data_IF_291163148111
#
_entry.id   IF_291163148111
#
_cell.length_a   1.000
_cell.length_b   1.000
_cell.length_c   1.000
_cell.angle_alpha   90.00
_cell.angle_beta   90.00
_cell.angle_gamma   90.00
#
_symmetry.space_group_name_H-M   'P 1'
#
loop_
_entity.id
_entity.type
_entity.pdbx_description
1 polymer ?
#
# COMPACT_ATOMS: atom_id res chain seq x y z
N UNK A 1 36.54 23.23 -31.43
CA UNK A 1 36.04 21.53 -31.73
C UNK A 1 34.58 21.27 -31.02
N UNK A 2 33.64 21.21 -31.54
CA UNK A 2 32.63 20.78 -31.95
C UNK A 2 32.81 18.79 -30.88
N UNK A 3 31.54 18.57 -29.82
CA UNK A 3 30.00 19.01 -30.17
C UNK A 3 29.86 17.84 -28.75
N UNK A 4 28.40 18.09 -27.97
CA UNK A 4 27.68 17.89 -27.06
C UNK A 4 27.91 16.15 -26.79
N UNK A 5 26.97 15.47 -25.99
CA UNK A 5 25.83 14.10 -25.47
C UNK A 5 25.84 14.72 -23.61
N UNK A 6 24.85 15.02 -23.26
CA UNK A 6 23.60 15.74 -22.77
C UNK A 6 22.90 13.89 -22.92
N UNK A 7 22.25 13.30 -21.85
CA UNK A 7 21.17 12.57 -21.47
C UNK A 7 21.39 11.24 -21.97
N UNK A 8 21.29 10.63 -21.25
CA UNK A 8 19.85 9.90 -20.24
C UNK A 8 20.76 8.98 -19.12
N UNK A 9 20.31 9.98 -18.03
CA UNK A 9 19.50 9.74 -17.07
C UNK A 9 18.12 9.44 -17.26
N UNK A 10 17.89 8.13 -17.51
CA UNK A 10 16.37 7.43 -18.13
C UNK A 10 15.89 7.43 -16.66
N UNK A 11 14.91 8.30 -16.34
CA UNK A 11 14.23 8.22 -15.42
C UNK A 11 13.49 6.93 -15.48
N UNK A 12 13.57 5.38 -14.24
CA UNK A 12 13.10 4.93 -14.42
C UNK A 12 12.05 5.90 -13.26
N UNK A 13 10.95 5.95 -13.75
CA UNK A 13 9.69 5.08 -14.42
C UNK A 13 9.24 4.95 -12.70
N UNK A 14 9.05 5.57 -12.27
CA UNK A 14 8.67 5.48 -10.86
C UNK A 14 7.51 3.87 -10.81
N UNK A 15 7.72 2.85 -10.51
CA UNK A 15 7.40 1.75 -10.40
C UNK A 15 6.52 2.25 -8.70
N UNK A 16 5.44 2.53 -8.63
CA UNK A 16 4.42 2.87 -7.31
C UNK A 16 3.92 1.58 -7.06
N UNK A 17 5.20 0.62 -6.75
CA UNK A 17 5.16 -0.47 -6.13
C UNK A 17 5.98 -1.35 -5.20
N UNK A 18 5.57 -0.95 -3.46
CA UNK A 18 6.01 -1.46 -2.68
C UNK A 18 6.26 -3.23 -2.77
N UNK A 19 6.34 -3.21 -3.88
CA UNK A 19 6.62 -4.66 -3.85
C UNK A 19 7.95 -5.47 -3.17
N UNK A 20 7.67 -6.13 -2.33
CA UNK A 20 8.61 -6.29 -1.61
C UNK A 20 9.92 -7.28 -2.16
N UNK A 21 11.35 -7.29 -2.86
CA UNK A 21 12.03 -7.85 -3.40
C UNK A 21 11.81 -9.29 -3.54
N UNK A 22 11.61 -9.99 -2.30
CA UNK A 22 11.47 -11.76 -2.22
C UNK A 22 10.25 -11.53 -3.62
N UNK A 23 9.48 -10.52 -3.87
CA UNK A 23 8.38 -11.44 -4.25
C UNK A 23 8.15 -11.61 -6.27
N UNK A 24 9.67 -10.53 -6.15
CA UNK A 24 10.18 -10.60 -8.05
C UNK A 24 11.11 -11.61 -8.26
N UNK A 25 11.45 -12.58 -6.88
CA UNK A 25 12.98 -13.57 -7.19
C UNK A 25 12.25 -14.96 -7.62
N UNK A 26 12.64 -15.69 -8.06
CA UNK A 26 12.20 -17.14 -9.06
C UNK A 26 12.13 -18.35 -7.55
N UNK A 27 11.49 -18.96 -8.06
CA UNK A 27 10.85 -19.77 -7.09
C UNK A 27 12.44 -21.24 -7.00
N UNK A 28 12.66 -21.25 -5.55
CA UNK A 28 14.44 -22.28 -5.29
C UNK A 28 13.62 -23.13 -4.57
N UNK A 29 13.68 -24.68 -5.22
CA UNK A 29 13.65 -25.61 -4.34
C UNK A 29 14.64 -25.75 -3.80
N UNK A 30 15.65 -25.53 -3.73
CA UNK A 30 17.59 -26.07 -2.92
C UNK A 30 17.76 -27.02 -3.32
N UNK A 31 19.62 -27.17 -3.01
CA UNK A 31 19.88 -28.10 -3.43
C UNK A 31 20.36 -29.37 -2.59
N UNK A 32 19.65 -29.53 -1.42
CA UNK A 32 19.75 -30.85 -0.48
C UNK A 32 18.95 -31.78 -0.75
N UNK A 33 19.48 -33.41 -0.91
CA UNK A 33 19.14 -34.41 -0.78
C UNK A 33 18.03 -35.15 0.30
N UNK A 34 18.19 -34.50 1.56
CA UNK A 34 17.78 -34.94 2.32
C UNK A 34 16.57 -33.87 3.13
N UNK A 35 15.74 -34.08 3.79
CA UNK A 35 14.92 -33.69 4.57
C UNK A 35 14.04 -32.01 3.24
N UNK A 36 12.80 -32.25 2.90
CA UNK A 36 12.24 -31.44 2.27
C UNK A 36 11.01 -30.75 3.12
N UNK A 37 10.59 -29.57 3.28
CA UNK A 37 9.28 -28.87 3.80
C UNK A 37 8.33 -28.32 2.72
N UNK A 38 7.35 -28.42 3.03
CA UNK A 38 6.17 -27.85 1.83
C UNK A 38 6.53 -26.29 2.68
N UNK A 39 6.44 -24.91 1.35
CA UNK A 39 6.47 -23.99 1.56
C UNK A 39 5.92 -22.79 0.43
N UNK A 40 5.57 -21.77 0.90
CA UNK A 40 4.58 -21.19 -0.48
C UNK A 40 5.63 -20.01 -1.21
N UNK A 41 5.63 -19.76 -2.16
CA UNK A 41 6.18 -18.64 -2.83
C UNK A 41 5.08 -18.20 -3.73
N UNK A 42 5.35 -16.61 -4.38
CA UNK A 42 5.03 -15.97 -5.02
C UNK A 42 5.10 -16.13 -6.55
N UNK A 43 4.40 -16.21 -7.28
CA UNK A 43 4.60 -16.54 -8.69
C UNK A 43 4.14 -15.10 -9.50
N UNK A 44 5.31 -14.47 -9.91
CA UNK A 44 5.07 -13.37 -10.66
C UNK A 44 4.19 -13.28 -11.57
N UNK A 45 4.31 -13.74 -12.49
CA UNK A 45 3.37 -14.23 -13.42
C UNK A 45 1.71 -14.68 -13.25
N UNK A 46 1.24 -15.25 -12.77
CA UNK A 46 0.01 -15.33 -11.89
C UNK A 46 -0.33 -14.11 -11.05
N UNK A 47 0.62 -14.08 -10.37
CA UNK A 47 0.38 -12.88 -9.17
C UNK A 47 -0.46 -13.61 -7.85
N UNK A 48 -0.05 -14.68 -7.79
CA UNK A 48 -0.51 -15.51 -7.14
C UNK A 48 0.43 -16.13 -5.72
N UNK A 49 0.03 -16.56 -5.09
CA UNK A 49 1.17 -17.83 -3.67
C UNK A 49 0.98 -19.08 -4.51
N UNK A 50 1.85 -19.78 -4.40
CA UNK A 50 1.84 -21.27 -4.78
C UNK A 50 2.46 -22.26 -3.59
N UNK A 51 2.49 -23.61 -3.47
CA UNK A 51 2.69 -24.17 -2.55
C UNK A 51 4.31 -24.61 -3.62
N UNK A 52 5.27 -25.09 -2.81
CA UNK A 52 6.58 -25.76 -3.40
C UNK A 52 6.86 -26.58 -2.38
N UNK A 53 8.02 -27.70 -2.87
CA UNK A 53 9.06 -28.07 -1.91
C UNK A 53 9.99 -27.71 -2.12
N UNK A 54 10.52 -27.50 -0.67
CA UNK A 54 11.68 -26.38 -0.22
C UNK A 54 13.13 -27.55 0.47
N UNK A 55 13.98 -27.40 0.15
CA UNK A 55 15.41 -27.99 0.81
C UNK A 55 16.10 -26.87 1.68
N UNK A 56 17.09 -26.82 0.97
CA UNK A 56 18.31 -26.07 1.81
C UNK A 56 18.35 -25.06 0.52
N UNK A 57 19.34 -23.51 0.88
CA UNK A 57 19.71 -22.74 0.31
C UNK A 57 18.77 -21.60 -0.48
N UNK A 58 17.69 -21.72 -0.93
CA UNK A 58 16.59 -21.41 -1.03
C UNK A 58 16.96 -19.50 -1.64
N UNK A 59 15.47 -18.83 -1.65
CA UNK A 59 16.11 -17.52 -1.35
C UNK A 59 14.79 -16.95 -0.77
N UNK A 60 14.60 -15.57 -0.75
CA UNK A 60 13.45 -15.10 0.19
C UNK A 60 11.86 -15.09 -0.58
N UNK A 61 12.07 -15.95 -1.68
CA UNK A 61 11.02 -15.87 -1.99
C UNK A 61 10.37 -17.45 -1.55
N UNK A 62 10.29 -17.36 -0.41
CA UNK A 62 9.94 -18.93 0.51
C UNK A 62 9.12 -18.61 2.09
N UNK A 63 8.07 -18.48 2.07
CA UNK A 63 7.16 -18.44 3.50
C UNK A 63 6.76 -19.63 3.64
N UNK A 64 6.63 -19.45 4.88
CA UNK A 64 5.72 -20.63 6.11
C UNK A 64 4.81 -20.68 5.59
N UNK A 65 3.74 -19.55 5.32
CA UNK A 65 1.94 -19.85 5.21
C UNK A 65 1.86 -19.08 4.03
N UNK A 66 0.69 -19.59 3.54
CA UNK A 66 0.14 -18.60 2.83
C UNK A 66 -0.71 -17.16 3.08
N UNK A 67 -1.13 -17.00 4.07
CA UNK A 67 -0.81 -16.04 4.63
C UNK A 67 -0.45 -14.56 4.91
N UNK A 68 1.38 -15.53 5.30
CA UNK A 68 2.81 -14.36 4.98
C UNK A 68 2.66 -13.84 3.57
N UNK A 69 2.68 -15.18 2.71
CA UNK A 69 3.10 -14.96 1.35
C UNK A 69 2.16 -13.70 0.93
N UNK A 70 0.95 -13.77 0.96
CA UNK A 70 -0.12 -13.16 -0.07
C UNK A 70 0.09 -11.64 1.19
N UNK A 71 0.41 -11.76 2.76
CA UNK A 71 0.78 -10.13 3.22
C UNK A 71 2.38 -9.42 3.20
N UNK A 72 2.74 -10.61 2.15
CA UNK A 72 4.13 -9.78 1.71
C UNK A 72 4.19 -9.63 0.10
N UNK A 73 3.27 -10.10 -0.46
CA UNK A 73 3.58 -10.28 -2.07
C UNK A 73 2.12 -9.55 -3.12
N UNK A 74 0.74 -9.46 -2.10
CA UNK A 74 -0.09 -9.00 -2.57
C UNK A 74 -0.51 -7.92 -2.34
N UNK A 75 -1.57 -6.84 -3.18
CA UNK A 75 -2.04 -5.80 -2.36
C UNK A 75 -2.67 -5.99 -0.74
N UNK A 76 -1.86 -4.88 0.04
CA UNK A 76 -2.32 -4.68 1.62
C UNK A 76 -3.86 -4.57 1.39
N UNK A 77 -4.34 -3.70 0.43
CA UNK A 77 -5.69 -3.12 0.74
C UNK A 77 -6.71 -4.33 0.03
N UNK A 78 -6.26 -5.47 -0.32
CA UNK A 78 -7.05 -6.70 -0.53
C UNK A 78 -7.32 -7.74 0.69
N UNK A 79 -6.17 -7.75 1.38
CA UNK A 79 -6.22 -8.76 2.70
C UNK A 79 -7.41 -8.59 3.57
N UNK A 80 -8.09 -9.26 4.49
CA UNK A 80 -9.20 -9.64 4.83
C UNK A 80 -8.57 -8.61 6.37
N UNK A 81 -9.67 -8.83 7.26
CA UNK A 81 -9.46 -7.84 8.35
C UNK A 81 -9.12 -8.94 9.28
N UNK A 82 -7.57 -8.92 9.93
CA UNK A 82 -6.80 -9.78 10.87
C UNK A 82 -7.05 -9.19 11.94
N UNK A 83 -7.75 -9.74 12.92
CA UNK A 83 -8.28 -9.08 14.42
C UNK A 83 -6.83 -9.88 15.24
N UNK A 84 -6.34 -11.12 14.40
CA UNK A 84 -4.94 -11.13 15.59
C UNK A 84 -6.03 -12.67 16.92
N UNK A 85 -4.24 -12.52 17.45
CA UNK A 85 -4.96 -13.29 18.62
C UNK A 85 -4.24 -12.61 19.97
N UNK A 86 -4.40 -12.90 21.10
CA UNK A 86 -4.05 -11.76 22.30
C UNK A 86 -5.10 -11.68 23.16
N UNK A 87 -5.32 -10.65 24.02
CA UNK A 87 -6.15 -10.25 25.15
C UNK A 87 -5.90 -8.71 24.81
N UNK A 88 -5.41 -8.13 24.35
CA UNK A 88 -5.46 -7.05 23.79
C UNK A 88 -6.16 -5.86 22.94
N UNK A 89 -6.77 -5.04 23.41
CA UNK A 89 -8.02 -4.67 22.32
C UNK A 89 -7.53 -2.93 21.99
N UNK A 90 -6.64 -3.43 20.88
CA UNK A 90 -6.22 -1.82 20.51
C UNK A 90 -6.50 -1.63 19.09
N UNK A 91 -7.33 -0.20 19.02
CA UNK A 91 -7.81 0.34 18.32
C UNK A 91 -6.85 0.04 16.93
N UNK A 92 -7.64 0.25 15.68
CA UNK A 92 -6.33 -0.12 14.63
C UNK A 92 -7.78 0.40 13.43
N UNK A 93 -6.87 0.34 12.21
CA UNK A 93 -7.76 0.21 11.41
C UNK A 93 -7.69 -0.40 10.06
N UNK A 94 -8.27 -1.19 9.48
CA UNK A 94 -7.94 -1.69 7.86
C UNK A 94 -9.26 -1.66 6.99
N UNK A 95 -8.35 -1.55 5.64
CA UNK A 95 -9.15 -0.89 4.10
C UNK A 95 -10.40 -2.08 3.94
N UNK A 96 -11.94 -1.82 4.12
CA UNK A 96 -12.96 -2.74 3.80
C UNK A 96 -13.06 -2.28 2.22
N UNK A 97 -12.36 -3.65 1.35
CA UNK A 97 -12.22 -3.33 0.10
C UNK A 97 -14.01 -3.50 -0.53
N UNK A 98 -14.85 -4.14 0.18
CA UNK A 98 -16.51 -3.96 -0.22
C UNK A 98 -17.25 -2.53 0.13
N UNK A 99 -16.98 -1.78 0.89
CA UNK A 99 -17.32 -0.33 1.31
C UNK A 99 -16.75 0.87 0.97
N UNK A 100 -15.12 -0.24 0.03
CA UNK A 100 -13.89 0.71 -0.38
C UNK A 100 -13.65 2.23 0.79
N UNK A 101 -13.72 1.64 1.93
CA UNK A 101 -13.81 2.57 3.32
C UNK A 101 -12.70 1.74 4.39
N UNK A 102 -11.80 2.43 4.53
CA UNK A 102 -10.98 2.47 5.88
C UNK A 102 -11.99 2.84 7.02
N UNK A 103 -11.95 1.57 8.19
CA UNK A 103 -12.57 1.16 9.07
C UNK A 103 -11.67 0.86 10.22
N UNK A 104 -12.32 0.77 11.72
CA UNK A 104 -11.60 0.98 12.64
C UNK A 104 -12.03 -0.81 13.09
N UNK A 105 -11.53 -1.21 13.82
CA UNK A 105 -11.44 -2.70 14.36
C UNK A 105 -10.66 -2.86 15.88
N UNK A 106 -11.23 -3.19 16.73
CA UNK A 106 -10.34 -3.57 18.14
C UNK A 106 -9.07 -5.36 17.44
N UNK A 107 -7.96 -4.85 17.71
CA UNK A 107 -6.52 -6.16 17.15
C UNK A 107 -6.41 -6.43 18.45
N UNK A 108 -6.56 -7.82 18.77
CA UNK A 108 -6.20 -8.88 19.61
C UNK A 108 -4.67 -8.40 20.15
N UNK A 109 -3.80 -7.91 19.37
CA UNK A 109 -2.12 -7.76 20.04
C UNK A 109 -1.51 -8.25 19.38
N UNK A 110 -1.51 -9.76 18.60
CA UNK A 110 -0.54 -10.23 17.95
C UNK A 110 -1.24 -11.02 16.63
N UNK A 111 0.07 -11.20 15.71
CA UNK A 111 -0.54 -12.13 14.72
C UNK A 111 -1.39 -11.33 13.76
N UNK A 112 -2.51 -11.48 12.88
CA UNK A 112 -2.91 -10.71 12.10
C UNK A 112 -2.67 -10.85 10.59
N UNK A 113 -2.81 -10.01 9.96
CA UNK A 113 -2.12 -9.34 8.49
C UNK A 113 -2.30 -8.03 8.76
N UNK A 114 -1.10 -7.91 7.59
CA UNK A 114 -0.74 -6.27 7.07
C UNK A 114 -2.05 -5.18 6.67
N UNK A 115 -3.00 -5.48 6.18
CA UNK A 115 -4.66 -4.95 6.27
C UNK A 115 -5.26 -4.50 7.93
N UNK A 116 -3.56 -3.79 8.37
CA UNK A 116 -4.16 -3.52 9.95
C UNK A 116 -2.72 -1.61 10.53
N UNK A 117 -3.53 -0.85 10.26
CA UNK A 117 -3.14 0.58 10.19
C UNK A 117 -3.58 1.41 11.38
N UNK A 118 -2.11 2.01 11.86
CA UNK A 118 -2.42 2.17 13.20
C UNK A 118 -3.43 3.78 13.20
N UNK A 119 -3.21 4.18 12.11
CA UNK A 119 -4.44 5.27 12.08
C UNK A 119 -5.43 5.60 10.89
N UNK A 120 -6.30 6.03 10.59
CA UNK A 120 -7.14 6.28 10.04
C UNK A 120 -6.67 6.83 8.94
N UNK A 121 -5.52 7.86 8.62
CA UNK A 121 -4.97 8.74 7.77
C UNK A 121 -3.76 7.57 7.23
N UNK A 122 -3.38 7.13 7.91
CA UNK A 122 -2.76 5.43 7.32
C UNK A 122 -2.86 5.02 6.56
N UNK A 123 -4.06 4.04 6.83
CA UNK A 123 -5.41 3.69 5.85
C UNK A 123 -5.60 3.66 4.77
N UNK A 124 -5.84 5.42 4.72
CA UNK A 124 -6.38 6.00 3.84
C UNK A 124 -5.03 6.89 2.99
N UNK A 125 -4.18 6.83 3.35
CA UNK A 125 -3.19 7.39 2.56
C UNK A 125 -2.94 5.93 1.88
N UNK A 126 -2.77 4.95 2.10
CA UNK A 126 -1.97 3.44 1.44
C UNK A 126 -3.06 2.84 0.50
N UNK A 127 -4.40 3.08 1.15
CA UNK A 127 -5.95 2.23 0.25
C UNK A 127 -6.42 3.45 -0.70
N UNK A 128 -6.83 4.22 -0.59
CA UNK A 128 -7.55 4.86 -0.86
C UNK A 128 -7.17 5.85 -2.40
N UNK A 129 -7.66 5.88 -3.41
CA UNK A 129 -7.21 7.39 -4.26
C UNK A 129 -7.04 8.05 -3.45
N UNK A 130 -6.23 9.17 -4.31
CA UNK A 130 -6.58 10.37 -3.20
C UNK A 130 -7.64 11.14 -3.82
N UNK A 131 -8.10 10.92 -4.89
CA UNK A 131 -9.74 12.21 -5.56
C UNK A 131 -10.73 11.21 -4.74
N UNK A 132 -10.75 10.08 -4.06
CA UNK A 132 -11.63 9.75 -3.08
C UNK A 132 -11.52 9.88 -1.44
N UNK A 133 -10.62 10.52 -1.21
CA UNK A 133 -10.24 10.98 -0.20
C UNK A 133 -10.92 12.66 0.42
N UNK A 134 -11.30 12.58 1.70
CA UNK A 134 -12.04 13.58 2.41
C UNK A 134 -10.69 15.27 2.18
N UNK A 135 -11.53 16.35 2.12
CA UNK A 135 -10.23 17.53 2.32
C UNK A 135 -9.85 17.46 4.69
N UNK A 136 -8.78 17.23 4.72
CA UNK A 136 -8.53 17.05 5.95
C UNK A 136 -7.91 18.25 6.71
N UNK A 137 -8.05 19.37 7.46
CA UNK A 137 -7.57 20.58 7.79
C UNK A 137 -6.25 20.15 8.36
N UNK A 138 -6.53 18.64 9.33
CA UNK A 138 -5.88 18.42 10.45
C UNK A 138 -5.45 19.07 12.56
N UNK A 139 -4.95 18.84 12.55
CA UNK A 139 -4.50 19.41 14.37
C UNK A 139 -4.06 20.73 14.09
N UNK A 140 -2.91 21.07 13.42
CA UNK A 140 -2.49 22.47 13.29
C UNK A 140 -3.64 23.20 13.34
N UNK A 141 -3.17 24.59 13.77
CA UNK A 141 -3.61 25.99 13.18
C UNK A 141 -3.27 27.13 12.76
N UNK A 142 -2.63 27.11 11.64
CA UNK A 142 -1.98 27.68 10.56
C UNK A 142 -3.42 27.73 9.50
N UNK A 143 -3.54 28.77 8.47
CA UNK A 143 -4.55 28.74 7.54
C UNK A 143 -3.55 28.77 6.12
N UNK A 144 -3.24 27.36 5.63
CA UNK A 144 -2.93 27.51 4.96
C UNK A 144 -3.78 27.11 3.69
N UNK A 145 -3.87 27.82 2.79
CA UNK A 145 -4.80 27.76 1.14
C UNK A 145 -4.29 26.32 0.79
N UNK A 146 -5.33 25.53 0.65
CA UNK A 146 -5.03 24.24 -0.30
C UNK A 146 -6.03 24.35 -1.00
N UNK A 147 -5.75 22.99 -2.16
CA UNK A 147 -6.59 22.56 -2.92
C UNK A 147 -7.27 20.94 -2.89
N UNK A 148 -8.26 20.00 -2.87
CA UNK A 148 -8.56 19.04 -2.81
C UNK A 148 -9.62 18.79 -3.67
N UNK A 149 -9.51 17.24 -4.33
CA UNK A 149 -10.61 16.88 -5.06
C UNK A 149 -12.11 16.79 -4.79
N UNK A 150 -13.12 17.33 -5.20
CA UNK A 150 -14.09 16.96 -4.36
C UNK A 150 -14.68 16.05 -5.18
N UNK A 151 -15.09 14.49 -5.07
CA UNK A 151 -15.73 13.98 -6.03
C UNK A 151 -16.89 13.84 -6.24
N UNK A 152 -18.01 14.40 -5.51
CA UNK A 152 -19.43 14.44 -5.56
C UNK A 152 -19.96 15.74 -6.68
N UNK A 153 -18.67 16.90 -6.08
CA UNK A 153 -19.10 18.06 -7.28
C UNK A 153 -17.95 17.64 -8.36
N UNK A 154 -17.67 16.49 -8.73
CA UNK A 154 -15.93 16.76 -9.46
C UNK A 154 -15.20 17.86 -9.76
N UNK A 155 -15.15 18.49 -8.97
CA UNK A 155 -14.16 19.68 -9.31
C UNK A 155 -13.06 19.53 -7.84
N UNK A 156 -12.21 20.39 -8.34
CA UNK A 156 -10.96 20.86 -7.29
C UNK A 156 -11.86 22.12 -6.77
N UNK A 157 -11.74 21.96 -5.45
CA UNK A 157 -12.27 22.87 -4.56
C UNK A 157 -10.77 23.40 -3.47
N UNK A 158 -10.90 24.67 -2.87
CA UNK A 158 -10.22 25.14 -2.27
C UNK A 158 -10.51 24.78 -0.78
N UNK A 159 -9.51 24.44 0.54
CA UNK A 159 -9.49 24.74 1.95
C UNK A 159 -8.52 24.99 2.80
N UNK A 160 -8.83 25.11 4.03
CA UNK A 160 -7.73 25.62 4.78
C UNK A 160 -6.87 24.43 5.26
N UNK A 161 -5.60 24.35 5.22
CA UNK A 161 -5.23 23.50 5.86
C UNK A 161 -4.11 23.76 7.32
N UNK A 162 -4.81 23.26 8.27
CA UNK A 162 -3.47 23.86 9.52
C UNK A 162 -2.50 23.55 9.98
N UNK A 163 -1.77 22.59 8.83
CA UNK A 163 -0.06 22.62 8.58
C UNK A 163 0.31 21.54 9.33
N UNK A 164 -0.59 20.44 9.95
CA UNK A 164 0.34 18.96 10.31
C UNK A 164 -0.90 17.85 9.95
N UNK A 165 -0.37 16.84 9.65
CA UNK A 165 -1.51 15.60 9.55
C UNK A 165 -2.25 15.49 7.95
N UNK A 166 -3.13 15.02 8.35
CA UNK A 166 -4.00 15.22 6.97
C UNK A 166 -3.87 14.11 6.07
N UNK A 167 -4.42 14.12 4.97
CA UNK A 167 -4.22 13.01 3.81
C UNK A 167 -3.47 13.69 2.63
N UNK A 168 -3.51 12.73 1.70
CA UNK A 168 -2.96 13.22 0.07
C UNK A 168 -3.64 14.22 -1.06
N UNK A 169 -4.85 14.09 -0.47
CA UNK A 169 -6.55 14.98 -1.17
C UNK A 169 -5.56 16.00 -0.92
N UNK A 170 -4.84 17.12 -0.59
CA UNK A 170 -4.14 18.63 -0.01
C UNK A 170 -2.78 18.66 -1.19
N UNK A 171 -3.20 19.53 -2.68
CA UNK A 171 -2.51 20.14 -3.33
C UNK A 171 -2.11 21.23 -3.53
N UNK A 172 -0.77 22.24 -3.53
CA UNK A 172 -0.85 23.47 -3.56
C UNK A 172 -1.46 24.36 -4.42
N UNK A 173 -1.52 23.78 -5.59
CA UNK A 173 -2.16 24.91 -6.41
C UNK A 173 -3.63 23.61 -7.09
N UNK A 174 -4.24 24.78 -7.98
CA UNK A 174 -5.48 24.01 -8.23
C UNK A 174 -5.28 23.24 -9.88
N UNK A 175 -3.68 23.56 -10.58
CA UNK A 175 -3.52 22.57 -11.65
C UNK A 175 -3.00 21.72 -11.35
N UNK A 176 -2.29 21.15 -9.91
CA UNK A 176 -1.82 19.69 -9.30
C UNK A 176 -2.43 18.77 -8.77
N UNK A 177 -4.19 19.71 -8.46
CA UNK A 177 -5.31 18.74 -8.45
C UNK A 177 -5.98 18.56 -9.22
N UNK A 178 -5.96 19.47 -10.51
CA UNK A 178 -6.66 19.06 -11.34
C UNK A 178 -5.84 18.09 -12.19
N UNK A 179 -4.64 17.91 -12.65
CA UNK A 179 -3.63 16.69 -13.07
C UNK A 179 -3.85 15.68 -12.11
N UNK A 180 -3.51 15.93 -10.97
CA UNK A 180 -3.87 14.40 -10.11
C UNK A 180 -5.72 14.30 -10.53
N UNK A 181 -6.38 14.12 -10.45
CA UNK A 181 -7.61 13.73 -10.58
C UNK A 181 -8.86 14.00 -11.82
N UNK A 182 -7.45 14.56 -12.98
CA UNK A 182 -8.33 14.82 -13.99
C UNK A 182 -8.69 13.07 -14.69
N UNK A 183 -8.74 12.58 -14.55
CA UNK A 183 -8.69 10.91 -14.91
C UNK A 183 -9.59 10.27 -14.09
N UNK A 184 -10.55 10.67 -12.97
CA UNK A 184 -10.58 10.10 -12.24
C UNK A 184 -12.18 9.62 -12.14
N UNK A 185 -12.70 8.63 -12.36
CA UNK A 185 -14.01 7.43 -12.59
C UNK A 185 -14.99 7.84 -11.43
N UNK A 186 -16.07 7.91 -11.55
CA UNK A 186 -16.68 7.84 -9.83
C UNK A 186 -16.50 6.28 -9.65
#
# INVERSE_FOLDING_TARGET
MFQFLIILCFAAQFSNSLANEACELPVNHGRCETSSSERWYFDAKSKTCKKFKFTCGGNRNNFLSYEECIGMCTDVCTLPVGYGTGWASVRRYYFNKKENKCEAFDFAGEGGNRNNFASIEKCQNTCMSVCKLPPVTGLCRALFLRFYYNHKSQKCENFYYGGCGGNRNKFTTIQDCQKACQHFKI
#
